data_IF_634025409001
#
_entry.id   IF_634025409001
#
_cell.length_a   1.000
_cell.length_b   1.000
_cell.length_c   1.000
_cell.angle_alpha   90.00
_cell.angle_beta   90.00
_cell.angle_gamma   90.00
#
_symmetry.space_group_name_H-M   'P 1'
#
loop_
_entity.id
_entity.type
_entity.pdbx_description
1 polymer ?
#
# COMPACT_ATOMS: atom_id res chain seq x y z
N UNK A 1 25.43 -17.98 19.69
CA UNK A 1 24.77 -19.07 19.51
C UNK A 1 23.24 -18.00 19.37
N UNK A 2 22.96 -18.22 17.84
CA UNK A 2 21.74 -17.50 17.43
C UNK A 2 20.45 -18.38 18.00
N UNK A 3 19.02 -18.25 18.33
CA UNK A 3 18.40 -19.08 18.21
C UNK A 3 17.14 -18.82 17.40
N UNK A 4 16.80 -20.30 17.06
CA UNK A 4 16.09 -20.09 16.00
C UNK A 4 14.58 -19.23 16.21
N UNK A 5 14.46 -18.02 15.21
CA UNK A 5 12.91 -17.37 15.26
C UNK A 5 11.52 -18.41 15.14
N UNK A 6 12.02 -19.30 14.81
CA UNK A 6 11.02 -20.06 13.86
C UNK A 6 10.73 -21.55 15.10
N UNK A 7 11.84 -22.22 15.64
CA UNK A 7 11.82 -23.07 15.94
C UNK A 7 12.31 -23.43 17.10
N UNK A 8 12.90 -22.05 17.90
CA UNK A 8 13.82 -21.96 19.33
C UNK A 8 14.82 -22.75 19.88
N UNK A 9 15.38 -23.81 18.75
CA UNK A 9 16.50 -24.22 18.78
C UNK A 9 17.40 -23.31 18.47
N UNK A 10 18.58 -23.75 19.17
CA UNK A 10 19.96 -23.13 19.78
C UNK A 10 20.69 -23.52 17.91
N UNK A 11 20.89 -22.30 16.73
CA UNK A 11 21.37 -22.43 15.64
C UNK A 11 22.93 -22.16 15.85
N UNK A 12 23.75 -23.09 15.09
CA UNK A 12 25.52 -22.67 15.18
C UNK A 12 25.55 -22.09 13.19
N UNK A 13 24.71 -22.85 12.48
CA UNK A 13 24.67 -22.59 10.79
C UNK A 13 23.82 -21.61 10.53
N UNK A 14 24.51 -20.88 9.45
CA UNK A 14 23.34 -19.95 8.50
C UNK A 14 21.93 -20.09 8.62
N UNK A 15 21.75 -21.49 8.70
CA UNK A 15 20.17 -22.01 8.22
C UNK A 15 19.90 -23.24 9.51
N UNK A 16 18.69 -23.27 9.91
CA UNK A 16 17.96 -23.74 10.48
C UNK A 16 17.90 -25.37 10.51
N UNK A 17 18.53 -26.43 10.77
CA UNK A 17 18.84 -27.81 9.89
C UNK A 17 17.37 -28.24 10.16
N UNK A 18 16.24 -28.23 10.94
CA UNK A 18 15.04 -28.89 11.44
C UNK A 18 14.16 -27.92 10.81
N UNK A 19 14.05 -26.81 10.41
CA UNK A 19 12.83 -26.12 9.51
C UNK A 19 13.90 -25.13 8.20
N UNK A 20 14.35 -25.37 8.10
CA UNK A 20 15.12 -24.74 7.20
C UNK A 20 15.48 -23.26 6.90
N UNK A 21 14.93 -22.36 8.25
CA UNK A 21 14.85 -21.21 8.00
C UNK A 21 16.06 -20.28 8.14
N UNK A 22 16.31 -19.59 7.88
CA UNK A 22 17.82 -18.68 7.55
C UNK A 22 18.11 -18.31 8.95
N UNK A 23 19.06 -18.19 9.76
CA UNK A 23 19.17 -18.18 11.30
C UNK A 23 19.61 -16.25 11.46
N UNK A 24 19.85 -15.49 10.27
CA UNK A 24 19.78 -13.78 10.18
C UNK A 24 19.05 -13.83 8.59
N UNK A 25 17.89 -13.01 9.04
CA UNK A 25 17.09 -12.85 8.02
C UNK A 25 18.18 -11.41 7.90
N UNK A 26 18.33 -10.83 5.97
CA UNK A 26 19.35 -10.26 5.86
C UNK A 26 17.91 -8.90 5.41
N UNK A 27 18.26 -8.04 5.99
CA UNK A 27 17.61 -6.77 5.71
C UNK A 27 16.84 -6.61 4.43
N UNK A 28 15.52 -5.94 4.11
CA UNK A 28 15.01 -5.45 2.85
C UNK A 28 15.69 -4.69 2.09
N UNK A 29 16.19 -5.20 1.18
CA UNK A 29 16.86 -3.61 0.06
C UNK A 29 16.54 -4.42 -1.85
N UNK A 30 16.76 -3.39 -2.31
CA UNK A 30 16.32 -3.35 -3.66
C UNK A 30 16.18 -4.56 -4.25
N UNK A 31 17.68 -5.48 -3.75
CA UNK A 31 17.52 -6.75 -5.13
C UNK A 31 16.71 -7.84 -4.54
N UNK A 32 16.35 -7.95 -3.50
CA UNK A 32 15.04 -8.74 -2.71
C UNK A 32 14.03 -8.56 -3.20
N UNK A 33 13.50 -6.83 -3.31
CA UNK A 33 11.98 -6.64 -4.38
C UNK A 33 12.39 -7.24 -5.87
N UNK A 34 13.17 -6.73 -6.35
CA UNK A 34 13.86 -7.36 -7.66
C UNK A 34 13.16 -8.95 -7.48
N UNK A 35 14.08 -9.56 -6.75
CA UNK A 35 13.64 -11.53 -6.38
C UNK A 35 12.62 -11.64 -6.30
N UNK A 36 11.81 -10.80 -5.70
CA UNK A 36 10.81 -10.95 -4.89
C UNK A 36 9.54 -11.03 -6.35
N UNK A 37 9.43 -10.07 -7.09
CA UNK A 37 9.01 -9.61 -8.38
C UNK A 37 9.35 -10.99 -9.60
N UNK A 38 10.44 -10.98 -9.31
CA UNK A 38 10.87 -12.46 -10.61
C UNK A 38 10.32 -13.82 -10.06
N UNK A 39 10.00 -14.13 -8.95
CA UNK A 39 9.73 -15.16 -7.99
C UNK A 39 7.59 -14.79 -7.66
N UNK A 40 7.60 -14.50 -8.58
CA UNK A 40 5.89 -13.85 -8.38
C UNK A 40 4.55 -14.78 -8.66
N UNK A 41 4.76 -16.36 -9.14
CA UNK A 41 4.21 -17.05 -9.35
C UNK A 41 3.77 -18.12 -8.90
N UNK A 42 4.50 -18.13 -7.25
CA UNK A 42 4.15 -19.57 -6.40
C UNK A 42 3.04 -18.73 -5.85
N UNK A 43 1.79 -19.05 -5.98
CA UNK A 43 0.42 -18.56 -5.38
C UNK A 43 0.29 -19.53 -4.11
N UNK A 44 1.18 -19.73 -3.25
CA UNK A 44 1.54 -21.01 -1.63
C UNK A 44 0.36 -20.20 -0.81
N UNK A 45 -0.15 -19.22 -0.72
CA UNK A 45 -0.73 -18.99 0.65
C UNK A 45 -2.26 -17.86 0.19
N UNK A 46 -3.36 -18.38 1.35
CA UNK A 46 -4.76 -17.98 1.25
C UNK A 46 -4.56 -15.98 1.31
N UNK A 47 -4.70 -15.30 0.36
CA UNK A 47 -4.88 -14.41 0.31
C UNK A 47 -5.94 -13.42 1.44
N UNK A 48 -7.17 -14.11 1.94
CA UNK A 48 -8.29 -14.18 2.99
C UNK A 48 -7.57 -14.22 4.22
N UNK A 49 -6.21 -15.13 4.36
CA UNK A 49 -5.80 -15.17 5.71
C UNK A 49 -5.31 -13.97 5.87
N UNK A 50 -4.09 -12.87 4.90
CA UNK A 50 -3.59 -11.85 4.85
C UNK A 50 -4.41 -10.30 5.02
N UNK A 51 -5.87 -10.76 4.64
CA UNK A 51 -6.83 -9.75 4.71
C UNK A 51 -7.19 -9.47 6.41
N UNK A 52 -7.76 -11.00 6.56
CA UNK A 52 -8.13 -11.36 8.24
C UNK A 52 -7.15 -10.80 9.25
N UNK A 53 -6.05 -10.85 8.80
CA UNK A 53 -4.85 -10.68 9.83
C UNK A 53 -4.68 -9.09 9.31
N UNK A 54 -4.75 -8.28 8.36
CA UNK A 54 -4.50 -6.78 8.34
C UNK A 54 -5.65 -6.17 8.83
N UNK A 55 -6.98 -6.81 9.16
CA UNK A 55 -8.04 -5.75 9.65
C UNK A 55 -8.03 -6.11 10.83
N UNK A 56 -7.49 -7.12 12.05
CA UNK A 56 -7.11 -7.00 12.91
C UNK A 56 -6.06 -5.74 13.55
N UNK A 57 -5.04 -6.14 13.10
CA UNK A 57 -3.29 -5.50 13.63
C UNK A 57 -2.54 -4.84 12.01
N UNK A 58 -2.81 -4.56 11.68
CA UNK A 58 -2.22 -4.29 10.32
C UNK A 58 -0.72 -3.59 10.72
N UNK A 59 -0.57 -2.85 11.60
CA UNK A 59 1.33 -2.43 12.29
C UNK A 59 1.87 -3.51 12.85
N UNK A 60 1.30 -4.38 13.24
CA UNK A 60 1.85 -5.28 13.82
C UNK A 60 2.00 -6.34 13.30
N UNK A 61 1.25 -6.58 12.26
CA UNK A 61 1.18 -7.99 11.21
C UNK A 61 2.35 -7.42 10.35
N UNK A 62 2.21 -6.39 9.80
CA UNK A 62 3.52 -6.27 8.92
C UNK A 62 5.02 -6.28 9.23
N UNK A 63 4.97 -5.61 10.75
CA UNK A 63 6.16 -5.34 11.59
C UNK A 63 6.68 -6.88 11.83
N UNK A 64 5.81 -8.12 12.17
CA UNK A 64 6.02 -9.18 12.19
C UNK A 64 6.45 -10.08 10.97
N UNK A 65 5.62 -9.36 9.74
CA UNK A 65 6.07 -10.04 8.46
C UNK A 65 7.62 -9.65 8.12
N UNK A 66 7.85 -8.29 8.67
CA UNK A 66 9.41 -8.16 8.02
C UNK A 66 10.86 -8.37 9.13
N UNK A 67 9.88 -8.24 10.39
CA UNK A 67 11.62 -8.70 11.53
C UNK A 67 11.18 -10.09 11.51
N UNK A 68 10.36 -10.98 11.61
CA UNK A 68 10.27 -12.15 12.29
C UNK A 68 10.08 -13.64 11.01
N UNK A 69 8.77 -13.36 10.30
CA UNK A 69 8.66 -14.29 9.16
C UNK A 69 7.94 -13.96 8.00
N UNK A 70 8.62 -13.74 7.21
CA UNK A 70 8.33 -12.90 5.29
C UNK A 70 7.11 -14.12 5.12
N UNK A 71 7.04 -15.15 5.54
CA UNK A 71 5.84 -16.02 4.19
C UNK A 71 5.13 -15.84 5.22
N UNK A 72 4.75 -15.57 6.51
CA UNK A 72 3.15 -15.40 7.06
C UNK A 72 2.22 -14.79 6.30
N UNK A 73 2.73 -13.49 5.73
CA UNK A 73 1.82 -12.78 4.49
C UNK A 73 1.64 -13.16 2.96
N UNK A 74 0.90 -13.15 2.47
CA UNK A 74 0.86 -12.95 1.04
C UNK A 74 2.21 -11.70 0.65
N UNK A 75 2.93 -11.84 -0.31
CA UNK A 75 4.24 -10.39 -1.07
C UNK A 75 3.20 -9.79 -1.54
N UNK A 76 3.61 -8.51 -0.82
CA UNK A 76 3.45 -7.14 -0.63
C UNK A 76 3.00 -6.72 -1.94
N UNK A 77 3.63 -6.95 -3.07
CA UNK A 77 3.34 -6.84 -4.60
C UNK A 77 1.70 -7.44 -5.14
N UNK A 78 1.83 -8.92 -5.13
CA UNK A 78 1.43 -9.28 -4.99
C UNK A 78 -0.48 -9.28 -4.72
N UNK A 79 -0.45 -8.90 -3.34
CA UNK A 79 -1.57 -8.51 -2.60
C UNK A 79 -1.86 -6.79 -3.10
N UNK A 80 -1.45 -5.99 -3.46
CA UNK A 80 -1.89 -4.61 -3.85
C UNK A 80 -2.45 -5.07 -5.40
N UNK A 81 -1.60 -5.95 -6.50
CA UNK A 81 -1.90 -5.89 -7.47
C UNK A 81 -3.45 -6.79 -7.61
N UNK A 82 -3.75 -7.69 -6.67
CA UNK A 82 -5.02 -8.72 -6.57
C UNK A 82 -5.75 -8.04 -6.25
N UNK A 83 -5.56 -6.85 -4.92
CA UNK A 83 -6.56 -5.59 -4.57
C UNK A 83 -7.08 -5.03 -5.11
N UNK A 84 -5.93 -4.35 -6.09
CA UNK A 84 -6.43 -3.38 -7.04
C UNK A 84 -7.22 -3.83 -8.45
N UNK A 85 -6.71 -5.42 -8.71
CA UNK A 85 -7.99 -5.83 -10.06
C UNK A 85 -9.32 -6.13 -9.41
N UNK A 86 -9.30 -6.57 -8.18
CA UNK A 86 -11.00 -6.91 -7.38
C UNK A 86 -11.36 -5.25 -7.85
N UNK A 87 -11.29 -4.34 -6.88
CA UNK A 87 -11.79 -2.93 -7.21
C UNK A 87 -11.56 -2.58 -8.38
N UNK A 88 -11.03 -2.67 -10.00
CA UNK A 88 -11.16 -1.97 -11.18
C UNK A 88 -12.25 -3.22 -11.85
N UNK A 89 -12.40 -4.61 -11.79
CA UNK A 89 -13.45 -5.09 -11.96
C UNK A 89 -15.04 -4.62 -11.76
N UNK A 90 -15.04 -4.37 -10.43
CA UNK A 90 -16.01 -4.12 -9.71
C UNK A 90 -16.23 -2.67 -10.17
N UNK A 91 -15.74 -1.39 -10.11
CA UNK A 91 -15.38 -0.13 -10.83
C UNK A 91 -16.10 0.08 -12.26
N UNK A 92 -15.55 -1.07 -12.63
CA UNK A 92 -15.82 -0.83 -14.08
C UNK A 92 -17.50 -1.80 -14.39
N UNK A 93 -17.56 -2.66 -13.83
CA UNK A 93 -18.76 -3.43 -13.70
C UNK A 93 -20.32 -2.46 -13.09
N UNK A 94 -20.30 -1.53 -12.27
CA UNK A 94 -20.66 -0.97 -11.59
C UNK A 94 -20.68 0.51 -12.03
N UNK A 95 -19.95 0.66 -13.30
CA UNK A 95 -19.60 2.37 -14.47
C UNK A 95 -19.56 3.35 -13.02
N UNK A 96 -18.82 2.75 -12.19
CA UNK A 96 -18.12 4.56 -11.40
C UNK A 96 -17.23 5.05 -11.83
N UNK A 97 -16.86 4.75 -12.96
CA UNK A 97 -15.88 5.28 -13.82
C UNK A 97 -16.27 6.16 -14.80
N UNK A 98 -17.54 6.39 -15.42
CA UNK A 98 -18.00 7.09 -16.20
C UNK A 98 -18.33 8.80 -15.85
N UNK A 99 -18.61 8.53 -14.58
CA UNK A 99 -18.81 9.61 -14.07
C UNK A 99 -17.60 10.60 -13.71
N UNK A 100 -16.51 9.66 -13.19
CA UNK A 100 -15.02 10.46 -13.82
C UNK A 100 -14.57 10.78 -14.94
N UNK A 101 -14.70 9.93 -15.85
CA UNK A 101 -14.35 10.44 -17.56
C UNK A 101 -15.02 12.01 -17.96
N UNK A 102 -16.62 11.44 -18.02
CA UNK A 102 -17.46 12.62 -18.17
C UNK A 102 -16.93 14.19 -17.60
N UNK A 103 -16.54 14.35 -16.26
CA UNK A 103 -15.45 15.41 -15.59
C UNK A 103 -14.53 15.79 -16.59
N UNK A 104 -13.76 14.93 -16.54
CA UNK A 104 -12.36 15.44 -17.22
C UNK A 104 -12.21 15.71 -18.58
N UNK A 105 -12.86 15.04 -19.22
CA UNK A 105 -12.90 14.63 -20.80
C UNK A 105 -13.60 16.49 -20.79
N UNK A 106 -14.10 17.51 -20.13
CA UNK A 106 -14.97 18.51 -20.54
C UNK A 106 -13.62 19.85 -20.45
N UNK A 107 -12.50 19.38 -19.66
CA UNK A 107 -12.22 20.35 -19.77
C UNK A 107 -10.84 20.52 -20.65
N UNK A 108 -10.43 19.65 -21.32
CA UNK A 108 -9.71 19.46 -22.75
C UNK A 108 -8.06 20.09 -22.19
N UNK A 109 -7.73 19.84 -21.00
CA UNK A 109 -6.50 20.05 -20.73
C UNK A 109 -5.24 18.75 -20.50
N UNK A 110 -4.46 18.52 -20.57
CA UNK A 110 -3.09 17.73 -20.50
C UNK A 110 -3.38 16.76 -18.85
N UNK A 111 -3.61 17.98 -17.89
CA UNK A 111 -3.71 17.38 -16.45
C UNK A 111 -4.85 16.90 -16.30
N UNK A 112 -6.01 17.89 -16.88
CA UNK A 112 -7.15 16.62 -16.69
C UNK A 112 -7.08 14.93 -17.30
N UNK A 113 -6.75 15.09 -18.65
CA UNK A 113 -6.19 13.47 -19.29
C UNK A 113 -5.29 12.56 -18.08
N UNK A 114 -3.94 13.44 -17.37
CA UNK A 114 -3.33 12.79 -16.45
C UNK A 114 -4.54 12.47 -15.23
N UNK A 115 -5.19 13.18 -15.21
CA UNK A 115 -6.32 12.57 -13.58
C UNK A 115 -6.91 11.70 -14.04
N UNK A 116 -7.42 11.42 -15.45
CA UNK A 116 -8.30 10.53 -16.20
C UNK A 116 -7.47 9.43 -16.36
N UNK A 117 -6.22 9.02 -16.55
CA UNK A 117 -5.20 7.93 -16.75
C UNK A 117 -5.24 7.34 -15.13
N UNK A 118 -4.89 8.13 -13.79
CA UNK A 118 -4.80 8.28 -12.73
C UNK A 118 -6.31 7.53 -12.08
N UNK A 119 -7.26 7.67 -12.58
CA UNK A 119 -8.96 7.10 -12.31
C UNK A 119 -8.63 5.70 -12.82
N UNK A 120 -8.13 5.65 -14.25
CA UNK A 120 -8.37 4.71 -14.87
C UNK A 120 -7.78 3.50 -14.50
N UNK A 121 -6.55 3.69 -13.59
CA UNK A 121 -5.41 3.18 -14.08
C UNK A 121 -5.27 3.43 -11.69
N UNK A 122 -6.03 3.22 -11.37
CA UNK A 122 -6.48 3.97 -9.90
C UNK A 122 -5.14 2.93 -9.11
N UNK A 123 -5.02 1.42 -9.40
CA UNK A 123 -4.12 0.21 -8.85
C UNK A 123 -2.71 0.90 -9.12
N UNK A 124 -2.30 1.25 -10.44
CA UNK A 124 -1.17 1.74 -10.39
C UNK A 124 -0.28 3.14 -10.24
N UNK A 125 -1.57 3.93 -9.91
CA UNK A 125 -1.49 5.40 -9.07
C UNK A 125 -1.81 5.09 -7.69
N UNK A 126 -2.21 4.39 -7.06
CA UNK A 126 -1.49 4.21 -5.59
C UNK A 126 -0.60 3.59 -5.43
N UNK A 127 0.20 2.63 -6.08
CA UNK A 127 1.36 2.34 -5.40
C UNK A 127 2.40 3.69 -5.83
N UNK A 128 2.06 4.36 -6.79
CA UNK A 128 2.98 5.73 -6.98
C UNK A 128 2.85 6.69 -5.81
N UNK A 129 1.82 7.00 -5.73
CA UNK A 129 1.07 7.61 -4.33
C UNK A 129 1.92 7.17 -2.95
N UNK A 130 2.08 5.78 -2.68
CA UNK A 130 2.11 5.11 -1.97
C UNK A 130 3.92 5.58 -1.62
N UNK A 131 4.53 5.85 -2.85
CA UNK A 131 6.18 6.17 -2.90
C UNK A 131 6.17 7.47 -2.01
N UNK A 132 5.36 8.45 -2.56
CA UNK A 132 5.42 10.10 -2.02
C UNK A 132 5.34 9.65 -0.63
N UNK A 133 4.27 9.35 0.01
CA UNK A 133 3.82 8.98 0.99
C UNK A 133 4.36 8.46 2.13
N UNK A 134 5.53 7.30 1.22
CA UNK A 134 6.81 6.35 1.92
C UNK A 134 7.85 7.50 2.16
N UNK A 135 8.41 8.26 1.26
CA UNK A 135 9.28 9.58 1.28
C UNK A 135 8.84 10.58 2.81
N UNK A 136 7.69 10.95 3.32
CA UNK A 136 7.22 12.10 4.45
C UNK A 136 6.99 10.92 5.14
N UNK A 137 6.71 9.62 5.45
CA UNK A 137 6.90 8.58 6.15
C UNK A 137 8.35 8.66 6.91
N UNK A 138 9.08 8.48 5.98
CA UNK A 138 10.59 8.29 6.40
C UNK A 138 11.08 9.03 7.38
N UNK A 139 10.43 11.01 6.33
CA UNK A 139 11.17 12.03 7.20
C UNK A 139 10.63 12.33 8.93
N UNK A 140 8.95 11.76 8.74
CA UNK A 140 8.53 11.96 10.24
C UNK A 140 9.06 11.44 11.18
N UNK A 141 9.38 9.54 10.78
CA UNK A 141 9.63 8.57 11.60
C UNK A 141 11.39 8.33 11.62
N UNK A 142 11.87 9.31 11.40
CA UNK A 142 13.36 8.96 11.33
C UNK A 142 13.97 8.48 12.82
N UNK A 143 13.23 8.83 13.58
CA UNK A 143 13.74 8.22 14.98
C UNK A 143 13.62 6.58 15.42
N UNK A 144 12.87 5.90 13.99
CA UNK A 144 12.22 4.44 14.67
C UNK A 144 13.22 3.72 13.85
N UNK A 145 14.25 4.19 12.92
CA UNK A 145 15.59 3.58 12.38
C UNK A 145 14.88 2.49 11.57
N UNK A 146 13.94 2.38 10.94
CA UNK A 146 12.98 1.72 9.75
C UNK A 146 13.68 2.19 8.16
N UNK A 147 13.72 1.53 7.72
CA UNK A 147 13.96 1.41 6.09
C UNK A 147 13.06 1.88 4.89
N UNK A 148 13.43 2.67 4.14
CA UNK A 148 12.45 3.36 3.15
C UNK A 148 11.49 2.12 2.29
N UNK A 149 12.66 0.64 2.22
CA UNK A 149 12.01 -0.33 1.23
C UNK A 149 10.94 -1.02 2.57
N UNK A 150 11.17 -1.01 3.83
CA UNK A 150 10.35 -1.42 4.81
C UNK A 150 9.01 -0.54 5.23
N UNK A 151 9.47 0.80 4.81
CA UNK A 151 7.93 1.51 4.90
C UNK A 151 7.13 1.23 3.67
N UNK A 152 7.66 1.20 2.31
CA UNK A 152 6.78 0.90 0.90
C UNK A 152 6.36 -0.23 1.42
N UNK A 153 6.71 -1.22 1.70
CA UNK A 153 6.01 -2.87 2.09
C UNK A 153 4.51 -2.81 3.16
N UNK A 154 5.14 -1.54 3.91
CA UNK A 154 3.53 -1.60 4.87
C UNK A 154 2.64 -0.79 4.19
N UNK A 155 3.31 0.39 3.29
CA UNK A 155 2.14 0.76 2.72
C UNK A 155 1.28 0.15 1.83
N UNK A 156 2.32 -0.74 0.83
CA UNK A 156 1.66 -2.16 -0.22
C UNK A 156 0.56 -2.59 0.66
N UNK A 157 0.57 -3.40 1.67
CA UNK A 157 -0.18 -3.58 2.48
C UNK A 157 -1.35 -2.66 3.08
N UNK A 158 -1.02 -1.52 3.65
CA UNK A 158 -2.23 -0.64 3.85
C UNK A 158 -3.40 -0.01 2.37
N UNK A 159 -2.61 0.12 1.50
CA UNK A 159 -2.92 0.35 -0.09
C UNK A 159 -3.88 -0.45 -0.77
N UNK A 160 -3.16 -1.75 -0.42
CA UNK A 160 -3.82 -2.81 -0.82
C UNK A 160 -5.25 -3.02 0.08
N UNK A 161 -5.28 -2.78 1.23
CA UNK A 161 -6.60 -2.92 2.02
C UNK A 161 -7.04 -1.99 1.65
N UNK A 162 -6.91 -0.93 1.45
CA UNK A 162 -7.63 0.24 1.12
C UNK A 162 -8.71 0.06 -0.11
N UNK A 163 -7.73 -0.72 -1.34
CA UNK A 163 -8.60 -1.31 -2.91
C UNK A 163 -9.74 -1.98 -2.13
N UNK A 164 -9.20 -3.17 -0.97
CA UNK A 164 -10.83 -4.05 -0.84
C UNK A 164 -11.75 -2.47 0.13
N UNK A 165 -11.44 -1.73 0.78
CA UNK A 165 -12.29 -1.00 1.13
C UNK A 165 -13.06 -0.08 0.01
N UNK A 166 -12.37 0.69 -1.21
CA UNK A 166 -13.17 0.84 -2.15
C UNK A 166 -14.32 -0.31 -3.36
N UNK A 167 -13.34 -1.15 -3.29
CA UNK A 167 -14.45 -2.17 -3.43
C UNK A 167 -15.58 -2.50 -3.33
N UNK A 168 -15.42 -2.78 -1.29
CA UNK A 168 -16.46 -3.14 -0.92
C UNK A 168 -17.20 -2.00 -0.89
N UNK A 169 -17.06 -0.76 -1.28
CA UNK A 169 -18.40 0.55 -1.14
C UNK A 169 -18.52 0.65 -2.32
N UNK A 170 -17.80 0.28 -3.58
CA UNK A 170 -18.19 0.30 -4.89
C UNK A 170 -19.09 -0.48 -5.13
N UNK A 171 -19.24 -1.51 -4.65
CA UNK A 171 -20.48 -2.91 -4.57
C UNK A 171 -21.75 -2.22 -3.82
N UNK A 172 -21.51 -1.27 -2.72
CA UNK A 172 -22.28 -0.76 -2.25
C UNK A 172 -23.26 0.52 -2.89
N UNK A 173 -22.37 0.64 -3.38
CA UNK A 173 -22.79 2.44 -4.46
C UNK A 173 -23.48 1.75 -6.13
N UNK A 174 -23.07 0.49 -6.28
CA UNK A 174 -24.08 0.24 -7.23
C UNK A 174 -24.96 -0.40 -7.00
N UNK A 175 -25.59 -1.07 -5.88
CA UNK A 175 -26.91 -1.55 -5.23
C UNK A 175 -27.58 -0.70 -4.86
N UNK A 176 -27.43 0.08 -4.04
CA UNK A 176 -28.17 1.25 -2.95
C UNK A 176 -28.40 2.84 -4.44
N UNK A 177 -27.48 2.71 -5.20
CA UNK A 177 -27.52 3.82 -6.38
C UNK A 177 -27.24 4.90 -5.53
N UNK A 178 -26.75 5.31 -4.11
CA UNK A 178 -26.16 6.87 -3.94
C UNK A 178 -24.60 6.99 -3.92
N UNK A 179 -23.85 8.11 -3.73
CA UNK A 179 -22.89 8.33 -3.81
C UNK A 179 -22.10 8.29 -2.63
N UNK A 180 -21.37 7.01 -2.49
CA UNK A 180 -20.46 6.46 -1.06
C UNK A 180 -18.90 6.14 -0.95
N UNK A 181 -18.73 6.71 -2.25
CA UNK A 181 -17.35 6.57 -2.34
C UNK A 181 -16.68 7.70 -1.71
N UNK A 182 -17.26 9.01 -1.22
CA UNK A 182 -16.21 9.57 -0.05
C UNK A 182 -15.81 9.54 1.02
N UNK A 183 -16.90 8.53 1.61
CA UNK A 183 -16.97 7.44 2.82
C UNK A 183 -15.56 6.48 2.56
N UNK A 184 -15.73 5.63 1.58
CA UNK A 184 -14.79 4.72 1.20
C UNK A 184 -13.22 5.67 1.55
N UNK A 185 -13.33 6.74 0.96
CA UNK A 185 -12.35 6.97 1.30
C UNK A 185 -11.44 8.03 2.40
N UNK A 186 -12.44 8.64 3.32
CA UNK A 186 -12.51 8.91 4.55
C UNK A 186 -12.00 7.71 5.64
N UNK A 187 -12.86 6.47 4.67
CA UNK A 187 -12.46 5.21 5.91
C UNK A 187 -10.73 4.82 5.31
N UNK A 188 -10.27 4.55 4.43
CA UNK A 188 -9.09 4.28 3.80
C UNK A 188 -8.11 5.33 3.96
N UNK A 189 -8.52 6.19 4.93
CA UNK A 189 -7.43 7.35 4.99
C UNK A 189 -7.46 7.11 6.60
N UNK A 190 -8.81 6.70 7.29
CA UNK A 190 -8.62 6.71 8.93
C UNK A 190 -7.38 5.23 9.16
N UNK A 191 -7.87 3.81 8.15
CA UNK A 191 -7.36 2.98 8.28
C UNK A 191 -6.11 3.05 7.87
N UNK A 192 -5.28 3.78 6.83
CA UNK A 192 -3.83 3.98 6.64
C UNK A 192 -3.45 4.70 8.11
N UNK A 193 -3.57 5.62 8.78
CA UNK A 193 -3.27 6.79 9.51
C UNK A 193 -3.03 5.42 11.15
N UNK A 194 -3.99 4.99 11.08
CA UNK A 194 -4.34 3.59 12.09
C UNK A 194 -3.24 2.95 11.79
N UNK A 195 -2.97 1.98 10.62
CA UNK A 195 -1.77 1.28 10.43
C UNK A 195 -0.51 1.67 10.69
N UNK A 196 -0.60 3.00 10.20
CA UNK A 196 0.96 3.34 10.22
C UNK A 196 1.19 3.55 11.56
N UNK A 197 0.66 4.35 12.32
CA UNK A 197 0.74 5.30 13.81
C UNK A 197 1.23 3.68 14.61
N UNK A 198 0.44 2.26 14.25
CA UNK A 198 0.28 1.23 15.25
C UNK A 198 1.81 0.50 14.96
N UNK A 199 2.40 0.66 13.49
CA UNK A 199 3.67 -0.19 12.55
C UNK A 199 4.83 0.50 13.39
N UNK A 200 4.83 1.74 13.71
CA UNK A 200 6.17 2.29 14.54
C UNK A 200 6.06 2.17 16.09
N UNK A 201 4.69 2.71 17.13
CA UNK A 201 4.83 2.78 17.87
C UNK A 201 3.43 3.47 18.15
N UNK A 202 2.39 1.86 18.75
CA UNK A 202 0.99 1.98 18.77
C UNK A 202 0.86 2.59 20.36
N UNK A 203 1.47 2.75 21.33
CA UNK A 203 1.56 3.74 22.44
C UNK A 203 1.35 5.40 22.12
N UNK A 204 2.24 5.12 21.37
CA UNK A 204 2.16 7.43 21.50
C UNK A 204 1.39 7.81 19.95
N UNK A 205 0.61 8.69 20.73
CA UNK A 205 -0.71 9.48 20.09
C UNK A 205 0.11 10.32 18.77
N UNK A 206 1.30 10.78 18.94
CA UNK A 206 2.22 11.62 18.35
C UNK A 206 2.71 10.76 16.62
N UNK A 207 2.56 9.70 16.96
CA UNK A 207 2.84 9.02 16.02
C UNK A 207 1.20 8.90 15.38
N UNK A 208 0.50 8.80 15.47
CA UNK A 208 -0.97 8.68 14.53
C UNK A 208 -1.19 10.22 14.30
N UNK A 209 -0.51 11.03 14.57
CA UNK A 209 -0.77 12.29 14.27
C UNK A 209 0.36 12.62 13.05
N UNK A 210 1.33 12.53 13.43
CA UNK A 210 3.00 12.30 12.20
C UNK A 210 2.15 11.56 10.66
N UNK A 211 1.94 10.29 11.24
CA UNK A 211 0.88 9.04 10.20
C UNK A 211 0.09 10.13 9.13
N UNK A 212 -1.09 11.12 10.01
CA UNK A 212 -1.70 11.76 9.04
C UNK A 212 -0.94 12.90 8.42
N UNK A 213 -0.14 13.50 8.85
CA UNK A 213 0.53 14.54 8.43
C UNK A 213 1.14 14.12 6.75
N UNK A 214 2.08 12.90 6.89
CA UNK A 214 2.47 12.15 6.17
C UNK A 214 1.82 11.99 4.74
N UNK A 215 0.61 11.35 5.56
CA UNK A 215 -0.45 10.95 4.38
C UNK A 215 -1.40 12.22 3.20
N UNK A 216 -1.46 13.15 4.09
CA UNK A 216 -2.02 14.54 3.42
C UNK A 216 -0.73 14.94 2.95
N UNK A 217 0.51 15.12 2.92
CA UNK A 217 1.36 15.64 2.70
C UNK A 217 2.49 14.97 1.19
N UNK A 218 2.29 13.38 1.53
CA UNK A 218 2.53 12.61 0.60
C UNK A 218 1.12 12.53 -0.82
N UNK A 219 0.10 12.58 -0.38
CA UNK A 219 -1.13 13.00 -1.73
C UNK A 219 -1.12 14.69 -2.33
N UNK A 220 -0.67 15.17 -1.28
CA UNK A 220 -0.87 16.47 -1.89
C UNK A 220 0.85 17.18 -2.88
N UNK A 221 2.21 16.41 -2.71
CA UNK A 221 2.83 16.24 -3.45
C UNK A 221 2.89 15.88 -4.42
N UNK A 222 2.15 14.45 -4.45
CA UNK A 222 1.98 13.42 -5.94
C UNK A 222 0.79 14.47 -6.73
N UNK A 223 -0.22 15.10 -5.74
CA UNK A 223 -1.05 16.03 -6.67
C UNK A 223 -0.28 17.27 -7.63
N UNK A 224 0.26 17.94 -6.88
CA UNK A 224 1.75 18.44 -7.08
C UNK A 224 2.27 18.23 -8.33
N UNK A 225 3.31 17.28 -8.30
CA UNK A 225 3.91 16.42 -8.82
C UNK A 225 3.15 16.55 -10.48
N UNK A 226 1.75 15.82 -10.27
CA UNK A 226 0.81 15.46 -11.63
C UNK A 226 0.47 16.85 -12.28
N UNK A 227 0.22 17.86 -11.42
CA UNK A 227 -0.31 19.41 -12.01
C UNK A 227 1.11 19.81 -12.82
N UNK A 228 2.08 20.03 -12.05
CA UNK A 228 3.13 20.55 -12.73
C UNK A 228 4.03 20.03 -14.04
N UNK A 229 3.59 18.65 -14.02
CA UNK A 229 3.75 17.68 -15.70
C UNK A 229 2.85 18.27 -16.69
N UNK A 230 1.79 18.03 -15.95
CA UNK A 230 0.29 18.49 -16.85
C UNK A 230 0.79 19.74 -17.50
N UNK A 231 0.72 21.21 -16.59
CA UNK A 231 0.43 22.22 -16.79
C UNK A 231 2.16 22.44 -17.57
N UNK A 232 3.31 21.74 -17.25
CA UNK A 232 4.96 22.30 -17.81
C UNK A 232 4.58 21.57 -19.42
N UNK A 233 3.35 20.64 -19.94
CA UNK A 233 3.28 19.97 -20.96
C UNK A 233 2.26 20.68 -22.24
N UNK A 234 1.48 21.45 -21.18
CA UNK A 234 0.64 22.15 -21.74
C UNK A 234 1.39 23.43 -22.17
N UNK A 235 2.40 24.30 -21.48
CA UNK A 235 2.88 25.22 -21.91
C UNK A 235 4.09 25.05 -22.93
N UNK A 236 4.74 23.81 -23.42
CA UNK A 236 5.38 23.50 -24.06
C UNK A 236 4.68 23.17 -25.44
N UNK A 237 3.53 22.72 -25.49
CA UNK A 237 2.50 22.42 -26.50
C UNK A 237 1.88 22.57 -27.29
N UNK A 238 1.80 23.96 -26.75
CA UNK A 238 0.72 24.91 -26.77
C UNK A 238 0.96 26.97 -27.05
#
# INVERSE_FOLDING_TARGET
>A
MTTCKNCKIAINSNFCPNCGHPAVLKRIDAHYIAHEIEHVLHFERGILYTIRELITTPGKNVRHYISENRSRLVKPIIFIIVTSLIYSILSHFFHIEDKYISYYESQHSTTSKMFLWIQGHYGYANIIIGIFIALWTKLFFKKYGFNLFEIIILLCFVLGMSMLIYALFALVEGIAHQSVMTYASILALLYGVWSVGQFFDPTKLSNYLKAFFAYMLGFITFMLSVFAIGSGIDFIFH
#
